data_IF_534278272471
#
_entry.id   IF_534278272471
#
_cell.length_a   1.000
_cell.length_b   1.000
_cell.length_c   1.000
_cell.angle_alpha   90.00
_cell.angle_beta   90.00
_cell.angle_gamma   90.00
#
_symmetry.space_group_name_H-M   'P 1'
#
loop_
_entity.id
_entity.type
_entity.pdbx_description
1 polymer ?
#
# COMPACT_ATOMS: atom_id res chain seq x y z
N UNK A 1 -44.93 -34.13 -51.05
CA UNK A 1 -44.52 -35.52 -50.50
C UNK A 1 -44.14 -35.29 -49.33
N UNK A 2 -45.09 -36.19 -48.27
CA UNK A 2 -44.07 -36.97 -46.92
C UNK A 2 -43.45 -36.27 -46.19
N UNK A 3 -43.53 -35.40 -45.14
CA UNK A 3 -43.92 -35.88 -43.31
C UNK A 3 -42.11 -35.91 -43.28
N UNK A 4 -42.03 -35.00 -41.95
CA UNK A 4 -42.59 -35.08 -40.54
C UNK A 4 -42.34 -36.22 -39.46
N UNK A 5 -41.34 -36.36 -38.77
CA UNK A 5 -41.78 -36.74 -37.07
C UNK A 5 -40.07 -36.43 -36.49
N UNK A 6 -39.92 -35.36 -35.00
CA UNK A 6 -40.36 -35.07 -34.52
C UNK A 6 -40.77 -36.77 -33.12
N UNK A 7 -39.71 -36.92 -32.46
CA UNK A 7 -39.11 -37.34 -30.94
C UNK A 7 -38.82 -36.70 -30.22
N UNK A 8 -39.17 -36.05 -29.24
CA UNK A 8 -39.49 -36.33 -28.39
C UNK A 8 -38.85 -37.06 -26.97
N UNK A 9 -38.45 -36.68 -26.11
CA UNK A 9 -37.96 -37.09 -24.90
C UNK A 9 -38.62 -38.27 -24.14
N UNK A 10 -37.35 -38.82 -23.37
CA UNK A 10 -38.29 -39.15 -21.66
C UNK A 10 -37.11 -39.00 -20.67
N UNK A 11 -37.49 -38.10 -19.80
CA UNK A 11 -37.37 -38.24 -18.47
C UNK A 11 -38.39 -39.19 -17.64
N UNK A 12 -37.85 -40.36 -16.90
CA UNK A 12 -38.05 -40.49 -15.69
C UNK A 12 -36.61 -40.85 -14.71
N UNK A 13 -36.78 -41.10 -13.76
CA UNK A 13 -37.31 -41.11 -12.50
C UNK A 13 -36.30 -40.84 -11.19
N UNK A 14 -36.83 -40.33 -10.03
CA UNK A 14 -36.12 -40.77 -8.97
C UNK A 14 -36.07 -41.62 -7.77
N UNK A 15 -35.89 -41.45 -6.99
CA UNK A 15 -35.53 -42.70 -5.73
C UNK A 15 -34.86 -43.93 -5.68
N UNK A 16 -34.19 -44.32 -4.18
CA UNK A 16 -34.91 -43.50 -2.67
C UNK A 16 -34.17 -42.84 -2.39
N UNK A 17 -34.67 -41.96 -1.59
CA UNK A 17 -33.96 -42.15 0.44
C UNK A 17 -33.75 -43.23 1.29
N UNK A 18 -32.82 -43.70 1.44
CA UNK A 18 -32.94 -44.44 3.00
C UNK A 18 -32.02 -43.96 4.12
N UNK A 19 -32.64 -43.22 4.92
CA UNK A 19 -32.06 -42.73 6.50
C UNK A 19 -31.24 -44.21 7.04
N UNK A 20 -29.91 -44.16 7.34
CA UNK A 20 -29.96 -44.13 9.15
C UNK A 20 -28.03 -43.95 9.29
N UNK A 21 -28.09 -42.93 10.11
CA UNK A 21 -28.02 -42.82 11.62
C UNK A 21 -27.27 -43.66 11.75
N UNK A 22 -26.43 -44.20 12.95
CA UNK A 22 -25.57 -43.03 13.73
C UNK A 22 -24.02 -43.57 13.74
N UNK A 23 -22.94 -43.03 14.14
CA UNK A 23 -22.57 -42.15 15.02
C UNK A 23 -20.89 -41.54 14.92
N UNK A 24 -20.84 -40.30 14.78
CA UNK A 24 -19.82 -39.30 15.92
C UNK A 24 -20.27 -38.14 15.04
N UNK A 25 -20.04 -37.51 16.04
CA UNK A 25 -19.40 -35.72 15.44
C UNK A 25 -18.32 -35.59 15.65
N UNK A 26 -17.70 -35.41 14.15
CA UNK A 26 -16.31 -34.38 13.76
C UNK A 26 -16.89 -33.09 14.20
N UNK A 27 -16.46 -32.63 15.00
CA UNK A 27 -16.80 -30.95 15.38
C UNK A 27 -15.74 -30.02 14.50
N UNK A 28 -16.89 -29.51 13.03
CA UNK A 28 -16.13 -27.85 13.33
C UNK A 28 -14.42 -27.95 12.88
N UNK A 29 -14.64 -27.55 11.61
CA UNK A 29 -13.55 -26.87 10.67
C UNK A 29 -12.92 -25.71 11.57
N UNK A 30 -12.09 -26.17 12.11
CA UNK A 30 -11.09 -24.75 13.19
C UNK A 30 -10.62 -23.57 11.97
N UNK A 31 -12.29 -22.90 11.85
CA UNK A 31 -11.68 -21.52 11.36
C UNK A 31 -11.00 -20.95 12.82
N UNK A 32 -9.69 -21.38 12.78
CA UNK A 32 -8.66 -20.20 13.31
C UNK A 32 -9.25 -18.60 13.19
N UNK A 33 -10.04 -18.18 13.79
CA UNK A 33 -10.15 -16.41 14.05
C UNK A 33 -9.28 -16.48 14.75
N UNK A 34 -7.94 -15.90 13.74
CA UNK A 34 -6.75 -15.41 14.98
C UNK A 34 -7.09 -13.89 15.42
N UNK A 35 -7.25 -13.36 16.38
CA UNK A 35 -7.44 -12.27 16.63
C UNK A 35 -6.38 -11.11 16.02
N UNK A 36 -7.36 -10.63 14.98
CA UNK A 36 -6.05 -9.64 13.91
C UNK A 36 -5.54 -8.84 15.34
N UNK A 37 -4.82 -9.17 15.81
CA UNK A 37 -3.77 -8.20 16.79
C UNK A 37 -3.33 -6.89 16.31
N UNK A 38 -4.32 -5.87 16.72
CA UNK A 38 -3.71 -4.59 16.20
C UNK A 38 -2.53 -4.58 16.31
N UNK A 39 -1.93 -4.19 15.50
CA UNK A 39 -0.32 -4.07 14.79
C UNK A 39 0.69 -3.49 16.19
N UNK A 40 0.84 -4.21 16.87
CA UNK A 40 1.52 -3.85 18.52
C UNK A 40 3.24 -3.72 17.93
N UNK A 41 3.50 -2.80 19.08
CA UNK A 41 5.19 -2.44 18.97
C UNK A 41 6.08 -3.02 18.65
N UNK A 42 6.84 -2.95 17.34
CA UNK A 42 8.22 -3.58 16.44
C UNK A 42 7.58 -5.34 15.81
N UNK A 43 7.22 -5.34 14.42
CA UNK A 43 7.45 -6.67 13.88
C UNK A 43 8.74 -7.44 13.38
N UNK A 44 8.82 -8.53 13.23
CA UNK A 44 9.59 -8.96 12.90
C UNK A 44 9.61 -10.27 11.41
N UNK A 45 9.54 -10.35 10.30
CA UNK A 45 8.80 -11.29 9.74
C UNK A 45 10.53 -11.94 9.32
N UNK A 46 10.32 -13.32 9.35
CA UNK A 46 11.07 -14.22 8.54
C UNK A 46 11.09 -14.77 7.44
N UNK A 47 11.91 -14.91 6.22
CA UNK A 47 11.65 -15.85 5.35
C UNK A 47 12.58 -16.40 4.71
N UNK A 48 12.28 -18.05 4.84
CA UNK A 48 12.87 -18.72 4.55
C UNK A 48 13.18 -19.09 3.24
N UNK A 49 14.04 -19.72 2.60
CA UNK A 49 14.70 -19.85 1.55
C UNK A 49 15.54 -21.18 1.25
N UNK A 50 14.91 -22.07 0.02
CA UNK A 50 15.53 -22.67 -0.18
C UNK A 50 15.86 -23.17 -1.81
N UNK A 51 16.95 -23.35 -2.03
CA UNK A 51 17.89 -23.22 -3.23
C UNK A 51 17.58 -21.47 -3.76
N UNK A 52 17.37 -20.45 -2.69
CA UNK A 52 17.72 -19.17 -3.26
C UNK A 52 15.89 -18.71 -3.34
N UNK A 53 14.97 -19.80 -3.24
CA UNK A 53 13.63 -19.22 -3.36
C UNK A 53 12.83 -19.48 -2.10
N UNK A 54 12.01 -18.34 -1.75
CA UNK A 54 11.11 -18.69 -0.89
C UNK A 54 10.09 -19.83 -0.63
N UNK A 55 10.16 -20.47 0.43
CA UNK A 55 9.75 -21.61 1.01
C UNK A 55 8.72 -21.29 1.75
N UNK A 56 8.11 -19.99 2.38
CA UNK A 56 7.38 -19.65 3.39
C UNK A 56 8.38 -18.37 4.33
N UNK A 57 6.97 -17.62 5.35
CA UNK A 57 7.26 -16.67 5.86
C UNK A 57 6.82 -16.85 6.93
N UNK A 58 7.54 -16.39 8.04
CA UNK A 58 6.67 -16.25 9.69
C UNK A 58 6.92 -15.19 10.40
N UNK A 59 5.75 -14.64 10.80
CA UNK A 59 5.76 -13.08 11.76
C UNK A 59 4.92 -13.19 12.96
N UNK A 60 6.19 -12.80 13.68
CA UNK A 60 6.08 -11.89 15.11
C UNK A 60 6.00 -10.75 15.47
N UNK A 61 5.15 -11.25 16.63
CA UNK A 61 4.60 -9.67 17.17
C UNK A 61 6.07 -9.52 18.08
N UNK A 62 6.64 -8.18 18.17
CA UNK A 62 7.89 -8.17 19.14
C UNK A 62 6.96 -7.71 20.34
N UNK A 63 6.79 -8.94 21.32
CA UNK A 63 6.55 -8.94 22.89
C UNK A 63 8.03 -8.18 24.04
N UNK A 64 7.52 -7.28 24.62
CA UNK A 64 8.54 -6.51 25.50
C UNK A 64 9.65 -7.74 26.25
N UNK A 65 9.47 -8.84 26.08
CA UNK A 65 10.68 -9.90 25.70
C UNK A 65 11.99 -9.38 25.66
N UNK A 66 13.30 -10.12 26.01
CA UNK A 66 14.51 -9.70 25.82
C UNK A 66 14.90 -10.69 24.66
N UNK A 67 15.67 -9.67 23.98
CA UNK A 67 15.89 -10.01 22.08
C UNK A 67 16.80 -11.10 22.14
N UNK A 68 17.66 -11.72 23.24
CA UNK A 68 18.07 -12.91 23.16
C UNK A 68 17.03 -14.12 22.46
N UNK A 69 16.15 -13.70 23.52
CA UNK A 69 15.36 -14.66 23.81
C UNK A 69 14.21 -14.91 22.83
N UNK A 70 13.43 -13.58 22.15
CA UNK A 70 13.05 -13.22 20.87
C UNK A 70 13.86 -14.00 19.84
N UNK A 71 15.24 -13.46 19.60
CA UNK A 71 15.85 -14.34 18.44
C UNK A 71 16.43 -15.90 18.76
N UNK A 72 16.28 -16.53 19.79
CA UNK A 72 16.38 -17.87 20.15
C UNK A 72 14.85 -18.40 19.22
N UNK A 73 14.02 -17.64 20.11
CA UNK A 73 12.39 -18.59 19.28
C UNK A 73 12.26 -18.24 18.07
N UNK A 74 12.75 -16.83 17.66
CA UNK A 74 12.39 -16.63 16.08
C UNK A 74 13.06 -17.84 15.17
N UNK A 75 14.58 -17.50 15.21
CA UNK A 75 15.23 -18.93 15.10
C UNK A 75 14.73 -20.31 14.76
N UNK A 76 14.71 -20.38 15.86
CA UNK A 76 13.90 -21.65 16.24
C UNK A 76 12.81 -22.57 15.50
N UNK A 77 11.66 -21.60 15.43
CA UNK A 77 10.60 -21.61 14.39
C UNK A 77 11.23 -21.51 13.51
N UNK A 78 11.81 -21.14 12.91
CA UNK A 78 12.44 -21.78 10.79
C UNK A 78 12.44 -23.45 10.80
N UNK A 79 13.06 -24.37 11.91
CA UNK A 79 12.43 -25.74 11.92
C UNK A 79 11.59 -26.14 11.35
N UNK A 80 10.33 -25.38 11.45
CA UNK A 80 8.72 -25.94 10.83
C UNK A 80 8.92 -25.93 9.44
N UNK A 81 10.14 -25.23 8.53
CA UNK A 81 10.75 -25.45 7.13
C UNK A 81 11.25 -26.72 7.00
N UNK A 82 11.61 -27.58 7.98
CA UNK A 82 12.65 -28.13 7.79
C UNK A 82 14.27 -27.98 7.74
N UNK A 83 15.09 -28.65 6.90
CA UNK A 83 16.53 -28.13 6.90
C UNK A 83 16.45 -26.89 5.93
N UNK A 84 16.59 -25.49 6.65
CA UNK A 84 16.67 -24.34 5.94
C UNK A 84 18.21 -24.25 6.01
N UNK A 85 18.86 -23.46 4.79
CA UNK A 85 20.00 -22.67 5.28
C UNK A 85 20.37 -21.57 4.63
N UNK A 86 19.60 -20.95 4.13
CA UNK A 86 19.59 -19.40 4.13
C UNK A 86 18.00 -18.83 4.53
N UNK A 87 17.84 -17.71 5.06
CA UNK A 87 17.31 -16.91 5.72
C UNK A 87 17.09 -15.71 5.61
N UNK A 88 16.17 -14.68 5.62
CA UNK A 88 16.18 -13.22 5.46
C UNK A 88 15.34 -12.85 6.56
N UNK A 89 15.93 -12.24 7.69
CA UNK A 89 14.80 -11.38 9.17
C UNK A 89 15.27 -10.10 8.37
N UNK A 90 13.45 -9.64 8.54
CA UNK A 90 13.24 -8.48 8.14
C UNK A 90 12.51 -7.47 9.67
N UNK A 91 13.52 -6.60 10.24
CA UNK A 91 12.78 -6.26 11.31
C UNK A 91 12.19 -4.80 10.94
N UNK A 92 11.44 -4.85 11.87
CA UNK A 92 10.64 -2.94 11.51
C UNK A 92 10.83 -2.86 13.04
N UNK A 93 11.32 -1.60 12.62
CA UNK A 93 11.42 -1.28 14.57
C UNK A 93 10.24 -0.66 15.03
N UNK A 94 10.34 -0.26 16.38
CA UNK A 94 9.28 0.15 17.18
C UNK A 94 9.77 1.42 17.52
N UNK A 95 8.06 2.27 17.35
CA UNK A 95 7.99 3.62 17.37
C UNK A 95 8.82 3.95 18.49
N UNK A 96 8.48 3.72 20.48
CA UNK A 96 8.89 4.23 21.68
C UNK A 96 10.53 4.20 21.37
N UNK A 97 10.99 2.54 20.98
CA UNK A 97 12.41 2.45 21.33
C UNK A 97 13.37 1.93 20.31
N UNK A 98 13.93 2.57 18.97
CA UNK A 98 15.15 1.91 18.73
C UNK A 98 16.33 1.37 18.94
N UNK A 99 16.46 1.47 20.00
CA UNK A 99 17.39 0.98 20.57
C UNK A 99 17.08 -0.89 20.80
N UNK A 100 15.80 -1.04 21.15
CA UNK A 100 15.28 -2.15 21.50
C UNK A 100 15.38 -2.75 20.11
N UNK A 101 15.27 -2.22 19.14
CA UNK A 101 15.40 -3.06 17.50
C UNK A 101 16.72 -2.97 17.43
N UNK A 102 17.86 -2.50 17.65
CA UNK A 102 19.15 -2.45 17.79
C UNK A 102 19.92 -3.34 18.18
N UNK A 103 19.29 -4.12 19.63
CA UNK A 103 19.96 -5.14 20.37
C UNK A 103 19.47 -6.46 20.25
N UNK A 104 18.19 -6.48 19.15
CA UNK A 104 17.29 -7.72 18.69
C UNK A 104 18.12 -7.83 17.22
N UNK A 105 18.78 -7.32 16.81
CA UNK A 105 19.45 -7.59 15.37
C UNK A 105 20.52 -7.82 15.73
N UNK A 106 20.92 -7.40 16.76
CA UNK A 106 22.37 -8.12 17.26
C UNK A 106 22.59 -9.14 17.72
N UNK A 107 21.37 -9.65 18.39
CA UNK A 107 20.61 -10.55 19.04
C UNK A 107 20.68 -11.93 17.84
N UNK A 108 19.83 -11.48 17.00
CA UNK A 108 19.86 -12.63 15.73
C UNK A 108 20.98 -12.56 14.96
N UNK A 109 22.04 -11.68 14.85
CA UNK A 109 23.18 -11.68 14.22
C UNK A 109 23.97 -13.19 14.91
N UNK A 110 23.74 -12.24 16.38
CA UNK A 110 24.87 -13.89 17.24
C UNK A 110 24.76 -14.55 17.03
N UNK A 111 22.92 -15.19 17.07
CA UNK A 111 22.15 -16.29 17.47
C UNK A 111 22.40 -16.83 16.24
N UNK A 112 22.17 -16.34 14.70
CA UNK A 112 22.83 -16.96 13.49
C UNK A 112 24.12 -17.52 13.18
N UNK A 113 25.34 -16.57 14.06
CA UNK A 113 26.29 -17.39 14.16
C UNK A 113 26.40 -18.28 14.96
N UNK A 114 25.68 -18.79 15.66
CA UNK A 114 25.92 -19.99 16.21
C UNK A 114 24.90 -21.04 15.82
N UNK A 115 24.86 -21.13 14.12
CA UNK A 115 23.83 -21.38 13.92
C UNK A 115 24.95 -22.24 12.26
N UNK A 116 26.04 -23.25 12.53
CA UNK A 116 26.76 -22.94 11.02
C UNK A 116 25.65 -23.82 10.07
N UNK A 117 25.08 -24.28 10.16
CA UNK A 117 23.95 -24.47 8.62
C UNK A 117 23.10 -23.39 8.41
N UNK A 118 22.99 -22.30 8.91
CA UNK A 118 21.84 -21.06 8.36
C UNK A 118 23.21 -19.90 8.14
N UNK A 119 22.70 -19.69 6.39
CA UNK A 119 22.97 -17.96 6.44
C UNK A 119 22.05 -17.25 6.57
N UNK A 120 22.02 -15.93 7.80
CA UNK A 120 20.65 -14.81 7.88
C UNK A 120 21.57 -13.96 7.15
N UNK A 121 20.08 -13.43 6.44
CA UNK A 121 20.51 -12.13 6.07
C UNK A 121 19.23 -10.85 7.02
N UNK A 122 20.26 -9.86 7.73
CA UNK A 122 18.99 -8.85 8.40
C UNK A 122 19.28 -7.85 7.71
N UNK A 123 17.76 -7.74 6.82
CA UNK A 123 17.28 -6.10 6.75
C UNK A 123 16.49 -5.40 7.46
N UNK A 124 17.09 -4.58 8.05
CA UNK A 124 16.46 -3.22 8.79
C UNK A 124 15.61 -2.63 8.24
N UNK A 125 14.05 -2.43 7.91
CA UNK A 125 13.08 -1.88 7.31
C UNK A 125 13.24 -0.63 7.39
N UNK A 126 13.81 0.38 6.52
CA UNK A 126 13.71 2.01 6.61
C UNK A 126 12.48 2.11 7.10
N UNK A 127 12.24 2.84 8.39
CA UNK A 127 10.69 3.76 8.74
C UNK A 127 10.29 3.85 7.47
N UNK A 128 9.14 3.26 6.98
CA UNK A 128 8.20 4.62 6.57
C UNK A 128 8.33 5.89 6.78
N UNK A 129 9.32 7.09 6.16
CA UNK A 129 9.70 8.00 6.75
C UNK A 129 8.03 8.96 7.67
N UNK A 130 8.21 9.16 8.77
CA UNK A 130 7.55 10.24 9.32
C UNK A 130 7.97 11.56 7.99
N UNK A 131 6.69 10.93 7.20
CA UNK A 131 6.86 12.28 5.90
C UNK A 131 6.71 13.85 6.74
N UNK A 132 8.26 14.67 7.02
CA UNK A 132 8.31 15.65 6.98
C UNK A 132 7.64 16.48 5.46
N UNK A 133 6.27 16.67 6.57
CA UNK A 133 5.81 17.73 5.46
C UNK A 133 3.91 17.44 5.21
N UNK A 134 4.02 16.43 6.19
CA UNK A 134 2.25 15.92 5.56
C UNK A 134 1.65 16.14 6.78
N UNK A 135 0.42 16.75 7.02
CA UNK A 135 0.19 16.76 8.26
C UNK A 135 -0.49 15.24 8.78
N UNK A 136 -0.65 15.36 10.25
CA UNK A 136 -1.58 13.99 10.91
C UNK A 136 -3.08 14.09 10.23
N UNK A 137 -3.37 13.47 9.38
CA UNK A 137 -4.95 12.93 9.09
C UNK A 137 -5.23 12.24 9.92
N UNK A 138 -6.40 12.04 10.51
CA UNK A 138 -6.82 11.39 11.72
C UNK A 138 -6.92 10.14 11.12
N UNK A 139 -6.48 8.80 11.83
CA UNK A 139 -6.34 7.34 11.35
C UNK A 139 -7.54 6.56 11.10
N UNK A 140 -8.38 7.40 12.00
CA UNK A 140 -10.42 6.74 10.85
C UNK A 140 -10.17 7.56 9.53
N UNK A 141 -10.41 8.54 9.63
CA UNK A 141 -10.22 8.99 8.01
C UNK A 141 -8.93 8.41 6.98
N UNK A 142 -8.05 8.12 7.65
CA UNK A 142 -7.51 7.57 6.70
C UNK A 142 -7.82 6.27 6.25
N UNK A 143 -8.44 5.82 7.29
CA UNK A 143 -9.21 4.16 6.78
C UNK A 143 -10.52 3.96 5.69
N UNK A 144 -10.93 5.22 6.05
CA UNK A 144 -12.55 6.09 5.29
C UNK A 144 -11.77 6.00 3.93
N UNK A 145 -10.47 6.54 3.69
CA UNK A 145 -10.30 6.90 2.53
C UNK A 145 -10.05 5.95 1.86
N UNK A 146 -9.07 4.77 2.42
CA UNK A 146 -8.23 3.74 2.01
C UNK A 146 -9.73 2.93 1.56
N UNK A 147 -10.73 2.67 2.36
CA UNK A 147 -11.58 1.96 1.93
C UNK A 147 -12.16 2.13 0.76
N UNK A 148 -12.58 3.94 0.41
CA UNK A 148 -13.74 4.31 -0.65
C UNK A 148 -12.13 3.91 -2.00
N UNK A 149 -11.18 4.39 -1.91
CA UNK A 149 -10.07 4.05 -3.06
C UNK A 149 -10.19 2.49 -3.62
N UNK A 150 -10.34 1.56 -2.24
CA UNK A 150 -10.71 0.15 -2.70
C UNK A 150 -11.62 -0.09 -3.78
N UNK A 151 -13.12 0.68 -3.17
CA UNK A 151 -14.34 0.19 -3.92
C UNK A 151 -14.33 1.26 -5.25
N UNK A 152 -13.26 2.04 -5.69
CA UNK A 152 -13.61 2.79 -6.83
C UNK A 152 -12.57 1.93 -7.49
N UNK A 153 -12.06 1.25 -7.16
CA UNK A 153 -10.49 0.59 -7.84
C UNK A 153 -11.18 -0.89 -8.33
N UNK A 154 -11.90 -1.57 -7.35
CA UNK A 154 -12.60 -2.73 -7.81
C UNK A 154 -13.33 -2.56 -8.95
N UNK A 155 -13.85 -1.61 -9.47
CA UNK A 155 -14.60 -1.26 -10.67
C UNK A 155 -14.07 -1.13 -11.66
N UNK A 156 -12.94 -2.56 -11.91
CA UNK A 156 -11.95 -2.28 -13.17
C UNK A 156 -10.98 -1.16 -13.73
N UNK A 157 -9.73 -1.70 -13.29
CA UNK A 157 -8.67 -0.86 -13.45
C UNK A 157 -8.90 0.95 -14.45
N UNK A 158 -9.44 0.23 -15.72
CA UNK A 158 -9.60 1.31 -16.56
C UNK A 158 -10.91 2.22 -16.45
N UNK A 159 -11.74 1.44 -15.40
CA UNK A 159 -12.86 2.38 -15.53
C UNK A 159 -12.79 3.86 -15.07
N UNK A 160 -13.21 4.88 -16.21
CA UNK A 160 -13.11 6.42 -15.57
C UNK A 160 -14.18 6.36 -14.78
N UNK A 161 -13.70 7.17 -13.60
CA UNK A 161 -14.63 7.70 -12.09
C UNK A 161 -16.08 8.01 -13.21
N UNK A 162 -16.71 7.75 -12.03
CA UNK A 162 -18.43 8.37 -12.68
C UNK A 162 -18.44 10.11 -12.35
N UNK A 163 -18.98 10.44 -14.01
CA UNK A 163 -19.36 12.34 -13.93
C UNK A 163 -19.71 12.84 -12.67
N UNK A 164 -20.26 12.03 -12.09
CA UNK A 164 -20.75 12.86 -10.49
C UNK A 164 -19.61 12.75 -9.17
N UNK A 165 -18.32 11.81 -9.54
CA UNK A 165 -17.32 11.91 -8.58
C UNK A 165 -16.76 13.32 -9.47
N UNK A 166 -16.17 13.08 -10.71
CA UNK A 166 -15.29 13.79 -10.97
C UNK A 166 -15.85 15.33 -10.96
N UNK A 167 -17.28 15.62 -11.17
CA UNK A 167 -18.01 16.55 -10.34
C UNK A 167 -17.26 17.23 -9.11
N UNK A 168 -16.92 16.26 -8.10
CA UNK A 168 -17.24 16.77 -7.30
C UNK A 168 -15.92 16.89 -6.36
N UNK A 169 -14.72 16.40 -7.75
CA UNK A 169 -13.02 16.60 -7.48
C UNK A 169 -13.16 17.68 -8.17
N UNK A 170 -13.61 18.39 -9.15
CA UNK A 170 -13.92 19.61 -9.18
C UNK A 170 -14.16 20.76 -8.52
N UNK A 171 -15.55 20.28 -8.09
CA UNK A 171 -15.93 21.70 -6.58
C UNK A 171 -14.96 21.30 -5.70
N UNK A 172 -14.02 20.20 -4.81
CA UNK A 172 -13.36 20.40 -4.23
C UNK A 172 -12.14 20.97 -4.41
N UNK A 173 -11.27 20.82 -5.70
CA UNK A 173 -9.94 21.90 -6.15
C UNK A 173 -10.60 23.14 -6.04
N UNK A 174 -11.78 23.28 -6.79
CA UNK A 174 -12.03 24.68 -6.58
C UNK A 174 -12.56 25.43 -5.47
N UNK A 175 -13.05 24.92 -4.55
CA UNK A 175 -12.99 25.54 -3.11
C UNK A 175 -11.70 25.40 -2.59
N UNK A 176 -10.89 24.57 -2.75
CA UNK A 176 -9.22 24.36 -2.17
C UNK A 176 -8.08 25.12 -2.87
N UNK A 177 -8.55 25.86 -4.18
CA UNK A 177 -8.13 27.05 -4.45
C UNK A 177 -8.77 28.48 -3.94
N UNK A 178 -10.05 28.37 -3.46
CA UNK A 178 -10.49 29.80 -2.76
C UNK A 178 -10.36 29.94 -1.64
N UNK A 179 -9.05 28.95 -1.01
CA UNK A 179 -8.88 28.55 0.42
C UNK A 179 -10.04 28.46 1.81
N UNK A 180 -10.61 28.06 0.79
CA UNK A 180 -12.24 27.58 1.69
C UNK A 180 -12.00 26.27 2.73
N UNK A 181 -12.19 26.54 3.95
CA UNK A 181 -11.93 25.30 4.50
C UNK A 181 -11.78 23.69 4.08
N UNK A 182 -10.56 23.44 3.95
CA UNK A 182 -10.90 21.96 2.35
C UNK A 182 -11.27 20.75 3.73
N UNK A 183 -12.17 20.61 4.27
CA UNK A 183 -12.41 19.57 5.30
C UNK A 183 -12.61 18.66 4.03
N UNK A 184 -11.98 18.12 3.33
CA UNK A 184 -12.15 16.83 1.89
C UNK A 184 -13.06 16.04 2.52
N UNK A 185 -14.18 15.62 2.53
CA UNK A 185 -14.88 14.36 2.95
C UNK A 185 -14.27 13.42 2.14
N UNK A 186 -14.10 11.99 2.89
CA UNK A 186 -13.00 10.84 2.57
C UNK A 186 -13.48 11.10 1.35
N UNK A 187 -15.11 10.14 0.74
CA UNK A 187 -15.03 9.95 -0.57
C UNK A 187 -14.60 10.85 -1.77
N UNK A 188 -14.58 12.17 -1.54
CA UNK A 188 -14.36 13.23 -2.24
C UNK A 188 -12.40 13.23 -2.48
N UNK A 189 -11.55 12.87 -1.32
CA UNK A 189 -10.31 12.28 -1.23
C UNK A 189 -10.10 11.37 -2.37
N UNK A 190 -10.24 10.27 -1.83
CA UNK A 190 -10.86 9.34 -2.41
C UNK A 190 -11.00 9.31 -3.77
N UNK A 191 -12.16 9.84 -4.75
CA UNK A 191 -11.78 10.24 -5.93
C UNK A 191 -10.80 11.10 -6.41
N UNK A 192 -10.16 12.48 -5.78
CA UNK A 192 -8.99 12.68 -6.34
C UNK A 192 -8.04 11.80 -6.33
N UNK A 193 -7.33 10.89 -5.43
CA UNK A 193 -6.59 9.94 -5.71
C UNK A 193 -6.75 8.80 -6.41
N UNK A 194 -7.91 8.58 -6.99
CA UNK A 194 -8.43 7.75 -8.34
C UNK A 194 -8.36 8.39 -9.31
N UNK A 195 -8.53 9.66 -9.35
CA UNK A 195 -8.66 10.52 -10.37
C UNK A 195 -7.35 11.08 -11.35
N UNK A 196 -6.09 11.43 -10.36
CA UNK A 196 -4.90 11.18 -10.82
C UNK A 196 -4.32 9.76 -11.11
N UNK A 197 -4.29 9.27 -10.83
CA UNK A 197 -3.67 7.44 -11.67
C UNK A 197 -3.70 7.80 -13.04
N UNK A 198 -4.89 8.73 -13.59
CA UNK A 198 -4.87 8.77 -15.33
C UNK A 198 -4.13 10.04 -15.86
N UNK A 199 -3.38 10.36 -17.00
CA UNK A 199 -3.23 10.87 -17.24
C UNK A 199 -4.04 12.30 -17.46
N UNK A 200 -5.36 11.97 -17.95
CA UNK A 200 -6.49 12.82 -18.29
C UNK A 200 -7.08 13.50 -17.27
N UNK A 201 -6.86 12.85 -15.78
CA UNK A 201 -7.54 13.29 -14.56
C UNK A 201 -6.34 14.29 -14.27
N UNK A 202 -5.25 14.06 -14.05
CA UNK A 202 -4.17 14.72 -13.40
C UNK A 202 -3.99 15.74 -14.23
N UNK A 203 -4.02 15.83 -15.51
CA UNK A 203 -3.94 17.23 -16.53
C UNK A 203 -5.36 18.31 -16.04
N UNK A 204 -6.62 17.30 -16.13
CA UNK A 204 -7.59 18.01 -15.84
C UNK A 204 -7.55 19.00 -14.32
N UNK A 205 -6.33 18.26 -13.60
CA UNK A 205 -6.55 18.55 -12.28
C UNK A 205 -5.39 20.43 -12.30
N UNK A 206 -4.22 20.19 -13.12
CA UNK A 206 -3.37 21.03 -13.46
C UNK A 206 -4.10 22.35 -14.43
N UNK A 207 -4.86 21.76 -15.15
CA UNK A 207 -5.62 23.34 -16.26
C UNK A 207 -6.25 23.70 -14.70
N UNK A 208 -7.40 23.11 -14.21
CA UNK A 208 -8.15 23.48 -12.94
C UNK A 208 -7.39 24.19 -12.53
N UNK A 209 -6.07 24.52 -12.27
CA UNK A 209 -4.99 25.13 -10.83
C UNK A 209 -4.76 26.44 -11.37
N UNK A 210 -4.32 25.74 -12.97
CA UNK A 210 -4.10 27.14 -13.73
C UNK A 210 -5.14 27.88 -14.31
N UNK A 211 -6.35 27.57 -14.44
CA UNK A 211 -7.74 28.32 -14.62
C UNK A 211 -8.14 29.95 -13.79
N UNK A 212 -7.80 29.44 -12.31
CA UNK A 212 -7.67 30.33 -11.21
C UNK A 212 -7.09 31.37 -11.65
N UNK A 213 -7.61 32.27 -11.98
CA UNK A 213 -6.81 33.72 -12.77
C UNK A 213 -6.43 34.77 -11.12
N UNK A 214 -6.80 33.94 -10.28
CA UNK A 214 -6.76 35.55 -8.79
C UNK A 214 -6.03 34.89 -7.81
N UNK A 215 -6.15 33.14 -7.94
CA UNK A 215 -5.32 32.39 -6.86
C UNK A 215 -4.41 31.25 -7.03
N UNK A 216 -3.17 31.61 -6.56
CA UNK A 216 -2.13 30.78 -6.69
C UNK A 216 -1.94 29.23 -6.57
N UNK A 217 -2.03 28.68 -7.41
CA UNK A 217 -1.63 26.98 -7.65
C UNK A 217 -0.91 26.32 -6.26
N UNK A 218 -0.48 27.52 -5.54
CA UNK A 218 -0.17 27.06 -4.34
C UNK A 218 -1.11 27.03 -2.96
N UNK A 219 -2.32 27.25 -3.66
CA UNK A 219 -3.29 27.00 -2.63
C UNK A 219 -3.68 25.52 -2.29
N UNK A 220 -3.47 24.77 -3.31
CA UNK A 220 -3.87 23.26 -3.51
C UNK A 220 -2.87 22.05 -2.90
N UNK A 221 -1.63 22.69 -2.46
CA UNK A 221 -0.24 22.06 -2.30
C UNK A 221 -0.91 21.76 -0.71
N UNK A 222 -1.94 22.11 0.23
CA UNK A 222 -2.54 21.60 1.48
C UNK A 222 -3.26 20.60 1.54
N UNK A 223 -3.91 20.40 0.05
CA UNK A 223 -5.14 19.58 -0.55
C UNK A 223 -4.35 18.18 -1.01
N UNK A 224 -3.60 18.36 -1.66
CA UNK A 224 -2.45 17.43 -2.20
C UNK A 224 -1.50 16.45 -1.42
N UNK A 225 -1.01 17.47 -0.77
CA UNK A 225 0.36 16.92 0.83
C UNK A 225 -1.33 16.12 1.51
N UNK A 226 -2.76 16.48 1.51
CA UNK A 226 -3.22 15.75 2.81
C UNK A 226 -4.00 14.53 1.45
N UNK A 227 -4.29 14.80 0.68
CA UNK A 227 -4.17 13.04 -0.53
C UNK A 227 -3.44 12.20 -0.47
N UNK A 228 -2.07 12.91 -0.47
CA UNK A 228 -0.58 11.99 -0.72
C UNK A 228 -0.83 11.33 1.03
N UNK A 229 -0.96 11.56 1.95
CA UNK A 229 -1.09 11.06 3.25
C UNK A 229 -2.14 10.09 3.45
N UNK A 230 -2.98 10.17 3.19
CA UNK A 230 -4.24 9.49 3.36
C UNK A 230 -4.15 8.02 1.78
N UNK A 231 -3.59 8.14 0.74
CA UNK A 231 -3.61 7.44 -0.36
C UNK A 231 -3.05 6.16 0.20
N UNK A 232 -3.45 5.33 -0.32
CA UNK A 232 -2.98 3.99 -0.03
C UNK A 232 -1.25 4.16 -1.30
N UNK A 233 -0.34 3.23 -0.42
CA UNK A 233 0.92 3.42 -0.91
C UNK A 233 0.99 3.03 -2.45
N UNK A 234 0.47 2.05 -3.45
CA UNK A 234 0.25 2.32 -4.98
C UNK A 234 -0.23 3.17 -5.44
N UNK A 235 -0.94 4.11 -4.86
CA UNK A 235 -2.08 5.33 -5.50
C UNK A 235 -1.15 6.68 -4.99
N UNK A 236 -0.28 6.37 -4.38
CA UNK A 236 0.28 7.77 -3.46
C UNK A 236 1.50 8.17 -4.65
N UNK A 237 2.05 7.47 -5.40
CA UNK A 237 3.13 7.74 -6.91
C UNK A 237 2.53 8.76 -7.89
N UNK A 238 1.07 8.48 -8.05
CA UNK A 238 0.56 9.81 -9.00
C UNK A 238 0.01 10.77 -8.24
N UNK A 239 -0.29 10.77 -6.82
CA UNK A 239 -0.59 12.12 -6.57
C UNK A 239 0.34 12.76 -5.91
N UNK A 240 2.00 12.25 -5.73
CA UNK A 240 3.18 12.98 -5.73
C UNK A 240 3.74 13.71 -7.22
N UNK A 241 3.29 12.93 -8.05
CA UNK A 241 3.44 13.65 -9.25
C UNK A 241 2.80 14.74 -9.85
N UNK A 242 1.74 14.68 -9.22
CA UNK A 242 0.85 16.08 -9.45
C UNK A 242 1.35 17.30 -8.78
N UNK A 243 1.57 17.03 -7.49
CA UNK A 243 2.03 17.77 -6.52
C UNK A 243 3.48 18.51 -6.72
N UNK A 244 4.38 17.28 -7.44
CA UNK A 244 5.60 17.73 -7.90
C UNK A 244 5.51 19.01 -8.85
N UNK A 245 5.02 18.68 -10.30
CA UNK A 245 4.40 19.35 -11.01
C UNK A 245 3.64 20.87 -10.96
N UNK A 246 3.07 20.70 -10.16
CA UNK A 246 2.60 22.29 -9.30
C UNK A 246 3.64 22.73 -8.73
N UNK A 247 4.64 22.58 -7.71
CA UNK A 247 5.29 22.79 -7.36
C UNK A 247 6.68 23.29 -7.94
N UNK A 248 6.33 23.00 -9.08
CA UNK A 248 8.19 23.05 -10.28
C UNK A 248 7.58 24.49 -10.54
N UNK A 249 6.10 24.31 -11.03
CA UNK A 249 5.00 25.45 -11.79
C UNK A 249 5.66 26.30 -10.85
N UNK A 250 5.35 26.50 -9.51
CA UNK A 250 5.44 27.91 -8.62
C UNK A 250 6.92 28.20 -8.47
N UNK A 251 7.66 27.82 -9.35
CA UNK A 251 9.37 27.75 -8.98
C UNK A 251 9.89 27.07 -7.59
N UNK A 252 9.23 26.16 -7.35
CA UNK A 252 9.58 25.65 -5.95
C UNK A 252 10.70 24.34 -6.44
N UNK A 253 11.52 24.14 -7.43
CA UNK A 253 12.12 23.14 -7.84
C UNK A 253 12.76 21.98 -6.89
N UNK A 254 13.68 22.69 -5.59
CA UNK A 254 14.46 22.03 -5.20
C UNK A 254 12.92 20.82 -4.23
N UNK A 255 11.87 21.21 -3.65
CA UNK A 255 11.06 20.80 -3.46
C UNK A 255 10.21 19.75 -4.27
N UNK A 256 10.09 20.16 -5.54
CA UNK A 256 9.66 19.54 -6.86
C UNK A 256 10.10 17.75 -7.44
N UNK A 257 11.78 18.45 -6.70
CA UNK A 257 12.98 17.23 -7.04
C UNK A 257 12.49 16.45 -5.93
N UNK A 258 12.59 16.25 -4.92
CA UNK A 258 12.46 15.79 -3.78
C UNK A 258 11.13 14.90 -4.23
N UNK A 259 10.05 15.72 -3.77
CA UNK A 259 8.57 14.42 -4.44
C UNK A 259 9.20 13.58 -5.80
N UNK A 260 9.62 14.21 -6.68
CA UNK A 260 9.22 13.78 -8.25
C UNK A 260 10.57 11.64 -7.76
N UNK A 261 11.71 12.06 -6.98
CA UNK A 261 12.05 10.92 -6.54
C UNK A 261 11.79 10.29 -5.27
N UNK A 262 10.24 10.70 -4.89
CA UNK A 262 9.82 9.73 -3.78
C UNK A 262 8.69 8.72 -4.19
N UNK A 263 8.54 9.82 -5.30
CA UNK A 263 7.34 9.10 -6.33
C UNK A 263 8.16 8.02 -7.31
N UNK A 264 9.07 8.12 -7.59
CA UNK A 264 10.15 6.87 -7.98
C UNK A 264 10.34 5.91 -7.45
N UNK A 265 10.72 6.19 -6.13
CA UNK A 265 10.97 5.10 -5.29
C UNK A 265 9.83 4.57 -4.78
N UNK A 266 8.12 4.95 -4.64
CA UNK A 266 7.50 4.28 -4.17
C UNK A 266 6.64 3.44 -5.48
N UNK A 267 6.60 3.52 -6.84
CA UNK A 267 6.56 3.22 -7.80
C UNK A 267 7.54 3.71 -9.05
N UNK A 268 8.82 2.19 -9.17
CA UNK A 268 9.98 2.56 -10.38
C UNK A 268 9.11 2.34 -11.64
N UNK A 269 7.67 1.52 -11.77
CA UNK A 269 6.89 1.70 -13.10
C UNK A 269 6.62 2.47 -13.50
N UNK A 270 6.06 3.62 -12.64
CA UNK A 270 5.23 4.93 -12.85
C UNK A 270 5.64 5.56 -13.77
N UNK A 271 5.39 5.86 -15.40
CA UNK A 271 5.90 6.44 -16.19
C UNK A 271 5.77 8.17 -16.02
N UNK A 272 5.05 8.44 -15.35
CA UNK A 272 4.70 10.21 -15.20
C UNK A 272 6.01 10.16 -14.08
N UNK A 273 6.41 9.33 -13.15
CA UNK A 273 7.40 9.69 -12.07
C UNK A 273 8.48 9.99 -12.46
N UNK A 274 8.92 8.88 -13.54
CA UNK A 274 10.20 8.87 -14.13
C UNK A 274 10.41 10.09 -14.97
N UNK A 275 9.63 10.39 -16.00
CA UNK A 275 10.18 11.42 -16.77
C UNK A 275 9.74 13.07 -16.26
N UNK A 276 8.96 13.36 -15.23
CA UNK A 276 9.05 14.29 -14.22
C UNK A 276 10.62 14.30 -13.28
N UNK A 277 11.15 13.17 -13.24
CA UNK A 277 12.08 13.29 -12.68
C UNK A 277 13.47 13.34 -13.23
N UNK A 278 13.17 13.02 -14.58
CA UNK A 278 14.76 13.13 -15.50
C UNK A 278 14.28 14.78 -15.99
N UNK A 279 12.98 15.04 -16.42
CA UNK A 279 13.01 16.39 -16.28
C UNK A 279 13.43 17.54 -15.38
N UNK A 280 13.50 17.30 -14.20
CA UNK A 280 13.85 18.26 -12.93
C UNK A 280 14.81 17.89 -13.18
N UNK A 281 15.89 16.77 -13.40
CA UNK A 281 17.58 16.65 -13.24
C UNK A 281 17.63 17.35 -14.27
N UNK A 282 17.38 17.26 -15.42
CA UNK A 282 18.09 17.92 -16.82
C UNK A 282 18.32 19.66 -16.79
N UNK A 283 16.96 20.34 -16.01
CA UNK A 283 17.28 21.53 -15.67
C UNK A 283 17.98 22.12 -14.14
N UNK A 284 18.43 21.06 -13.77
CA UNK A 284 19.03 21.45 -12.90
C UNK A 284 21.04 21.83 -13.19
N UNK A 285 21.05 20.57 -14.14
CA UNK A 285 22.19 20.76 -14.96
C UNK A 285 22.43 21.78 -15.73
N UNK A 286 21.19 22.54 -16.58
CA UNK A 286 21.45 24.03 -17.28
C UNK A 286 21.41 24.91 -16.70
N UNK A 287 20.93 24.87 -15.04
CA UNK A 287 21.44 25.82 -14.39
C UNK A 287 22.61 26.17 -13.33
N UNK A 288 23.24 24.89 -13.65
CA UNK A 288 24.53 24.92 -13.47
C UNK A 288 25.83 25.20 -14.24
N UNK A 289 25.36 24.89 -15.01
CA UNK A 289 26.26 25.12 -16.91
C UNK A 289 26.50 26.40 -17.11
#
# INVERSE_FOLDING_TARGET
MTSSALTSTPVPAALPFVQWADAAPLPTAFAVSRPRPSPGPGSLVLVALRAGLPVGSLRFALTGAGPELVAGACLGALGRFGRIQRAIALVRPDEPDPEASARLVVALRERARSLPALSLRIAVLPRPGREQGFGETGREDTRAVVAAVDRLLDRHPDAALPRVLLLAVDDLVRRALRDQDARARPAALAALIVAVQSTRGADRLLLLARGGAEVSAGSLVPLLRRAAAAAPVSERAGVLVVLARLLAGDGQAAQARDLASQAVALDPHHLGARRLASALAAERQERAA
#
